data_IF_036583633524
#
_entry.id   IF_036583633524
#
_cell.length_a   1.000
_cell.length_b   1.000
_cell.length_c   1.000
_cell.angle_alpha   90.00
_cell.angle_beta   90.00
_cell.angle_gamma   90.00
#
_symmetry.space_group_name_H-M   'P 1'
#
loop_
_entity.id
_entity.type
_entity.pdbx_description
1 polymer ?
#
# COMPACT_ATOMS: atom_id res chain seq x y z
N UNK A 1 -29.17 17.09 -10.58
CA UNK A 1 -27.89 16.60 -10.47
C UNK A 1 -27.55 15.41 -9.22
N UNK A 2 -26.59 14.45 -9.77
CA UNK A 2 -26.38 13.67 -8.69
C UNK A 2 -26.05 13.98 -6.90
N UNK A 3 -26.06 13.79 -6.12
CA UNK A 3 -25.90 13.86 -5.25
C UNK A 3 -24.11 13.46 -4.76
N UNK A 4 -23.49 13.64 -5.03
CA UNK A 4 -22.21 12.90 -4.28
C UNK A 4 -21.04 13.57 -3.94
N UNK A 5 -20.63 12.57 -2.84
CA UNK A 5 -19.46 13.81 -2.38
C UNK A 5 -18.30 13.57 -2.63
N UNK A 6 -17.80 15.51 -3.24
CA UNK A 6 -16.26 14.98 -4.31
C UNK A 6 -15.23 14.36 -3.23
N UNK A 7 -15.17 15.13 -1.95
CA UNK A 7 -14.10 14.45 -1.41
C UNK A 7 -13.72 13.35 -1.28
N UNK A 8 -14.69 12.05 -1.35
CA UNK A 8 -14.23 10.80 -1.77
C UNK A 8 -13.42 10.67 -2.77
N UNK A 9 -12.83 11.19 -3.72
CA UNK A 9 -12.21 11.05 -5.03
C UNK A 9 -10.99 11.48 -4.80
N UNK A 10 -10.00 10.49 -3.71
CA UNK A 10 -9.28 10.77 -3.17
C UNK A 10 -7.67 10.93 -4.00
N UNK A 11 -6.32 11.28 -4.21
CA UNK A 11 -4.99 10.96 -5.32
C UNK A 11 -4.89 9.51 -5.90
N UNK A 12 -5.47 8.29 -5.44
CA UNK A 12 -5.36 7.35 -5.72
C UNK A 12 -6.22 6.33 -5.72
N UNK A 13 -6.94 6.45 -4.66
CA UNK A 13 -8.09 5.85 -4.90
C UNK A 13 -9.83 6.50 -4.83
N UNK A 14 -10.98 5.56 -4.27
CA UNK A 14 -11.84 6.55 -3.85
C UNK A 14 -12.31 5.79 -2.47
N UNK A 15 -12.55 7.12 -1.54
CA UNK A 15 -12.55 6.45 -0.45
C UNK A 15 -13.51 7.30 0.60
N UNK A 16 -14.21 6.94 1.43
CA UNK A 16 -15.50 7.51 2.07
C UNK A 16 -16.04 6.85 3.66
N UNK A 17 -16.78 7.80 4.41
CA UNK A 17 -17.51 7.18 5.22
C UNK A 17 -18.75 6.34 4.68
N UNK A 18 -18.88 5.22 5.18
CA UNK A 18 -20.50 4.35 4.41
C UNK A 18 -21.88 4.70 4.93
N UNK A 19 -22.70 5.31 4.11
CA UNK A 19 -23.70 5.25 4.57
C UNK A 19 -23.82 7.11 5.25
N UNK A 20 -22.77 8.01 5.01
CA UNK A 20 -22.74 9.21 4.97
C UNK A 20 -21.86 9.95 3.28
N UNK A 21 -20.89 9.90 3.42
CA UNK A 21 -20.04 10.21 2.04
C UNK A 21 -20.21 9.19 1.21
N UNK A 22 -19.89 7.85 1.08
CA UNK A 22 -20.08 6.66 0.28
C UNK A 22 -21.45 6.08 0.80
N UNK A 23 -22.35 6.37 0.05
CA UNK A 23 -23.81 5.61 -0.48
C UNK A 23 -23.75 4.50 -1.40
N UNK A 24 -25.29 4.12 -0.88
CA UNK A 24 -25.18 3.26 -1.97
C UNK A 24 -25.21 3.64 -3.37
N UNK A 25 -26.20 4.85 -3.61
CA UNK A 25 -26.27 5.58 -4.68
C UNK A 25 -25.19 5.99 -5.76
N UNK A 26 -24.26 6.78 -4.90
CA UNK A 26 -22.96 6.99 -4.91
C UNK A 26 -21.46 5.78 -5.59
N UNK A 27 -22.00 4.55 -4.78
CA UNK A 27 -21.55 3.25 -5.21
C UNK A 27 -21.75 2.91 -6.92
N UNK A 28 -23.03 2.67 -6.80
CA UNK A 28 -24.15 2.82 -8.14
C UNK A 28 -23.02 3.88 -9.21
N UNK A 29 -23.67 5.09 -9.17
CA UNK A 29 -22.71 6.23 -9.88
C UNK A 29 -21.18 5.79 -10.45
N UNK A 30 -20.41 5.73 -9.57
CA UNK A 30 -19.28 5.32 -9.45
C UNK A 30 -19.63 4.00 -10.07
N UNK A 31 -20.21 2.95 -10.38
CA UNK A 31 -19.85 1.58 -10.66
C UNK A 31 -20.32 2.13 -12.32
N UNK A 32 -20.87 3.17 -12.83
CA UNK A 32 -21.10 3.46 -14.27
C UNK A 32 -20.50 4.55 -14.29
N UNK A 33 -19.96 5.20 -13.79
CA UNK A 33 -18.64 5.88 -14.21
C UNK A 33 -17.12 5.32 -14.65
N UNK A 34 -17.21 4.34 -14.10
CA UNK A 34 -16.06 3.04 -14.27
C UNK A 34 -16.40 2.71 -15.32
N UNK A 35 -17.49 2.06 -15.81
CA UNK A 35 -17.79 1.28 -17.24
C UNK A 35 -18.00 2.20 -18.54
N UNK A 36 -18.39 3.48 -18.40
CA UNK A 36 -17.95 4.54 -18.89
C UNK A 36 -16.77 4.54 -19.72
N UNK A 37 -15.42 4.34 -18.64
CA UNK A 37 -13.94 4.52 -19.10
C UNK A 37 -13.70 3.48 -19.59
N UNK A 38 -14.19 2.26 -19.24
CA UNK A 38 -13.78 0.88 -19.89
C UNK A 38 -14.26 1.02 -20.84
N UNK A 39 -15.30 1.41 -21.60
CA UNK A 39 -16.16 1.34 -22.56
C UNK A 39 -15.60 2.13 -23.65
N UNK A 40 -14.75 3.05 -23.04
CA UNK A 40 -13.68 4.09 -23.93
C UNK A 40 -12.45 3.53 -24.62
N UNK A 41 -12.15 2.66 -23.53
CA UNK A 41 -11.10 1.73 -23.95
C UNK A 41 -11.09 0.11 -24.35
N UNK A 42 -12.52 0.27 -25.23
CA UNK A 42 -12.47 -1.11 -25.49
C UNK A 42 -12.64 -2.14 -24.71
N UNK A 43 -12.73 -1.79 -23.35
CA UNK A 43 -12.97 -3.36 -22.19
C UNK A 43 -14.39 -3.54 -22.13
N UNK A 44 -14.98 -4.87 -22.13
CA UNK A 44 -16.14 -5.61 -22.13
C UNK A 44 -16.38 -6.13 -20.49
N UNK A 45 -15.09 -6.29 -19.52
CA UNK A 45 -15.28 -7.40 -18.66
C UNK A 45 -13.92 -6.77 -17.48
N UNK A 46 -14.64 -6.73 -16.42
CA UNK A 46 -14.14 -6.31 -15.52
C UNK A 46 -13.98 -7.05 -13.83
N UNK A 47 -12.85 -7.82 -13.55
CA UNK A 47 -13.12 -8.24 -12.37
C UNK A 47 -13.47 -7.48 -10.87
N UNK A 48 -14.84 -7.80 -10.14
CA UNK A 48 -14.68 -7.77 -9.08
C UNK A 48 -14.58 -8.30 -7.70
N UNK A 49 -13.97 -7.83 -6.66
CA UNK A 49 -13.81 -7.99 -4.90
C UNK A 49 -13.97 -7.44 -4.33
N UNK A 50 -13.98 -7.90 -3.02
CA UNK A 50 -14.45 -7.29 -1.70
C UNK A 50 -13.90 -7.57 -0.73
N UNK A 51 -13.03 -6.89 0.40
CA UNK A 51 -12.55 -6.69 1.32
C UNK A 51 -13.42 -7.97 2.69
N UNK A 52 -13.05 -7.65 3.96
CA UNK A 52 -14.00 -8.60 4.78
C UNK A 52 -14.94 -7.72 5.62
N UNK A 53 -14.86 -6.16 5.37
CA UNK A 53 -15.73 -5.12 5.66
C UNK A 53 -17.26 -5.44 5.94
N UNK A 54 -17.94 -5.40 6.47
CA UNK A 54 -19.22 -5.36 6.92
C UNK A 54 -20.19 -4.84 5.54
N UNK A 55 -19.96 -3.81 5.37
CA UNK A 55 -20.31 -2.86 4.00
C UNK A 55 -19.98 -3.23 2.81
N UNK A 56 -19.02 -3.83 3.05
CA UNK A 56 -18.67 -4.65 1.36
C UNK A 56 -19.50 -5.27 0.59
N UNK A 57 -20.62 -6.03 0.93
CA UNK A 57 -21.12 -6.81 0.31
C UNK A 57 -22.44 -5.91 -0.21
N UNK A 58 -23.10 -5.11 -0.39
CA UNK A 58 -23.82 -4.01 -0.36
C UNK A 58 -23.20 -2.95 -1.23
N UNK A 59 -22.21 -2.74 -0.51
CA UNK A 59 -21.47 -1.76 -1.86
C UNK A 59 -20.99 -2.73 -3.14
N UNK A 60 -20.83 -3.65 -3.33
CA UNK A 60 -20.63 -4.71 -4.04
C UNK A 60 -21.75 -4.97 -5.38
N UNK A 61 -22.71 -5.05 -4.77
CA UNK A 61 -23.91 -5.28 -5.26
C UNK A 61 -24.66 -3.56 -6.54
N UNK A 62 -23.97 -2.77 -5.62
CA UNK A 62 -24.41 -1.31 -6.56
C UNK A 62 -23.18 -1.19 -7.23
N UNK A 63 -21.98 -1.52 -7.14
CA UNK A 63 -21.01 -1.03 -8.22
C UNK A 63 -21.40 -2.38 -9.32
N UNK A 64 -21.56 -3.64 -9.03
CA UNK A 64 -22.09 -4.41 -9.70
C UNK A 64 -22.77 -4.39 -10.77
N UNK A 65 -24.05 -3.72 -10.13
CA UNK A 65 -25.20 -3.21 -11.21
C UNK A 65 -25.08 -2.11 -11.83
N UNK A 66 -23.99 -0.99 -11.38
CA UNK A 66 -23.94 -0.32 -12.37
C UNK A 66 -22.86 -0.22 -13.44
N UNK A 67 -22.11 -1.71 -13.48
CA UNK A 67 -21.61 -2.11 -14.59
C UNK A 67 -21.79 -3.18 -15.59
N UNK A 68 -22.89 -3.77 -14.94
CA UNK A 68 -24.15 -4.38 -15.94
C UNK A 68 -25.08 -3.58 -16.40
N UNK A 69 -25.61 -2.58 -16.12
CA UNK A 69 -26.36 -1.61 -16.27
C UNK A 69 -25.95 -0.74 -17.51
N UNK A 70 -24.53 -0.55 -17.56
CA UNK A 70 -23.12 0.24 -18.88
C UNK A 70 -23.11 -1.31 -19.75
N UNK A 71 -23.54 -2.00 -19.55
CA UNK A 71 -23.14 -3.07 -20.39
C UNK A 71 -21.54 -4.15 -20.32
N UNK A 72 -21.12 -3.87 -19.51
CA UNK A 72 -19.77 -4.65 -18.66
C UNK A 72 -20.49 -5.77 -17.47
N UNK A 73 -19.32 -6.62 -18.65
CA UNK A 73 -19.95 -8.12 -17.92
C UNK A 73 -18.73 -7.92 -16.87
N UNK A 74 -19.25 -8.74 -15.98
CA UNK A 74 -18.85 -8.95 -14.55
C UNK A 74 -17.88 -10.12 -14.06
N UNK A 75 -16.98 -10.38 -13.89
CA UNK A 75 -16.47 -11.43 -13.22
C UNK A 75 -16.45 -11.42 -11.44
N UNK A 76 -17.28 -11.71 -10.69
CA UNK A 76 -17.20 -11.89 -9.11
C UNK A 76 -16.33 -12.88 -8.45
N UNK A 77 -15.67 -12.10 -7.63
CA UNK A 77 -14.26 -13.04 -7.39
C UNK A 77 -14.55 -13.01 -5.51
N UNK A 78 -15.97 -12.63 -5.07
CA UNK A 78 -16.09 -12.62 -3.79
C UNK A 78 -15.44 -11.57 -2.76
N UNK A 79 -15.21 -12.44 -1.72
CA UNK A 79 -14.53 -12.10 -0.67
C UNK A 79 -12.72 -12.22 -0.70
N UNK A 80 -12.14 -11.80 -0.99
CA UNK A 80 -10.38 -11.58 -1.40
C UNK A 80 -9.62 -10.78 -0.81
N UNK A 81 -8.50 -11.03 -0.55
CA UNK A 81 -7.47 -9.45 -0.57
C UNK A 81 -7.19 -8.99 -1.95
N UNK A 82 -6.73 -7.52 -1.79
CA UNK A 82 -6.52 -6.89 -2.68
C UNK A 82 -5.29 -7.62 -3.79
N UNK A 83 -4.46 -8.14 -3.82
CA UNK A 83 -3.82 -8.59 -4.43
C UNK A 83 -3.92 -9.67 -5.36
N UNK A 84 -5.03 -10.60 -4.16
CA UNK A 84 -5.74 -11.59 -5.84
C UNK A 84 -6.77 -11.23 -6.21
N UNK A 85 -7.35 -9.74 -6.34
CA UNK A 85 -7.88 -9.12 -7.25
C UNK A 85 -7.49 -8.36 -8.49
N UNK A 86 -6.29 -8.28 -8.47
CA UNK A 86 -5.50 -7.82 -9.06
C UNK A 86 -4.84 -9.37 -9.97
N UNK A 87 -4.16 -9.94 -9.23
CA UNK A 87 -3.63 -11.64 -9.39
C UNK A 87 -5.20 -11.92 -11.08
N UNK A 88 -7.10 -11.92 -10.28
CA UNK A 88 -7.80 -12.48 -11.38
C UNK A 88 -8.08 -10.89 -12.70
N UNK A 89 -7.78 -9.47 -12.19
CA UNK A 89 -8.16 -8.86 -12.65
C UNK A 89 -7.13 -9.42 -14.39
N UNK A 90 -5.75 -9.26 -13.91
CA UNK A 90 -4.41 -9.61 -14.92
C UNK A 90 -4.79 -10.54 -16.19
N UNK A 91 -5.44 -11.65 -14.84
CA UNK A 91 -5.36 -13.14 -15.59
C UNK A 91 -6.76 -13.56 -16.51
N UNK A 92 -7.69 -13.21 -15.78
CA UNK A 92 -9.09 -13.37 -16.34
C UNK A 92 -9.74 -11.89 -17.47
N UNK A 93 -9.23 -10.88 -17.00
CA UNK A 93 -9.85 -9.55 -17.38
C UNK A 93 -8.97 -8.87 -18.31
N UNK A 94 -8.18 -8.89 -18.63
CA UNK A 94 -7.18 -8.09 -19.38
C UNK A 94 -6.52 -6.89 -18.63
N UNK A 95 -6.57 -6.86 -17.17
CA UNK A 95 -5.86 -6.29 -16.27
C UNK A 95 -6.92 -5.18 -16.22
N UNK A 96 -7.76 -5.45 -15.43
CA UNK A 96 -9.46 -4.64 -15.38
C UNK A 96 -10.12 -5.52 -14.37
N UNK A 97 -10.27 -4.64 -13.04
CA UNK A 97 -10.72 -4.78 -12.16
C UNK A 97 -10.86 -4.17 -10.85
N UNK A 98 -12.01 -4.02 -9.77
CA UNK A 98 -12.55 -2.83 -8.66
C UNK A 98 -12.31 -3.94 -7.72
N UNK A 99 -11.22 -3.68 -6.55
CA UNK A 99 -11.77 -3.92 -5.27
C UNK A 99 -12.37 -3.26 -4.53
N UNK A 100 -13.15 -3.61 -3.96
CA UNK A 100 -14.15 -2.95 -2.75
C UNK A 100 -13.52 -2.93 -0.95
N UNK A 101 -12.61 -2.08 -1.07
CA UNK A 101 -11.71 -1.92 0.20
C UNK A 101 -11.86 -0.70 1.37
N UNK A 102 -11.71 -1.00 2.49
CA UNK A 102 -11.08 0.45 3.33
C UNK A 102 -9.76 0.28 3.62
N UNK A 103 -9.11 -0.90 2.94
CA UNK A 103 -7.99 -1.29 3.32
C UNK A 103 -7.30 -1.28 4.81
N UNK A 104 -6.74 -0.39 5.79
CA UNK A 104 -6.29 0.08 6.78
C UNK A 104 -7.27 1.22 7.70
N UNK A 105 -8.05 1.69 7.38
CA UNK A 105 -8.71 3.18 7.74
C UNK A 105 -9.80 2.10 8.72
N UNK A 106 -10.48 2.94 9.32
CA UNK A 106 -11.72 2.49 10.33
C UNK A 106 -12.76 1.38 9.94
N UNK A 107 -13.94 0.86 10.40
CA UNK A 107 -14.85 -0.03 10.20
C UNK A 107 -15.42 0.45 9.51
N UNK A 108 -16.29 1.97 9.76
CA UNK A 108 -17.32 2.91 8.74
C UNK A 108 -16.70 3.20 7.59
N UNK A 109 -15.49 3.02 7.26
CA UNK A 109 -15.02 3.64 5.57
C UNK A 109 -15.27 2.62 4.76
N UNK A 110 -15.50 3.12 3.46
CA UNK A 110 -14.59 1.89 2.71
C UNK A 110 -14.11 2.42 1.49
N UNK A 111 -14.50 1.80 0.09
CA UNK A 111 -13.43 2.73 -1.11
C UNK A 111 -13.19 1.31 -2.07
N UNK A 112 -13.00 2.60 -3.10
CA UNK A 112 -12.40 1.22 -4.35
C UNK A 112 -10.97 1.71 -4.63
N UNK A 113 -10.42 0.56 -5.12
CA UNK A 113 -9.12 0.37 -5.75
C UNK A 113 -9.74 0.08 -7.27
N UNK A 114 -8.69 1.00 -8.11
CA UNK A 114 -9.53 0.66 -9.84
C UNK A 114 -8.40 0.41 -10.21
N UNK A 115 -8.17 -0.88 -11.61
CA UNK A 115 -7.60 -0.66 -12.45
C UNK A 115 -8.27 -1.04 -13.74
N UNK A 116 -7.76 -0.14 -15.24
CA UNK A 116 -8.88 -0.26 -16.11
C UNK A 116 -7.22 -0.84 -17.30
N UNK A 117 -7.27 -2.03 -18.00
CA UNK A 117 -6.34 -2.32 -19.12
C UNK A 117 -4.90 -2.25 -18.48
N UNK A 118 -4.88 -2.89 -17.20
CA UNK A 118 -3.13 -3.12 -16.59
C UNK A 118 -2.97 -1.11 -16.11
N UNK A 119 -3.41 -0.49 -15.73
CA UNK A 119 -3.22 0.82 -15.30
C UNK A 119 -4.26 1.14 -14.25
N UNK A 120 -3.54 1.30 -13.16
CA UNK A 120 -4.30 1.84 -11.96
C UNK A 120 -4.55 3.50 -11.96
N UNK A 121 -5.60 3.16 -11.84
CA UNK A 121 -6.54 4.66 -11.69
C UNK A 121 -5.91 5.15 -10.40
N UNK A 122 -5.39 6.99 -10.95
CA UNK A 122 -5.31 7.60 -10.01
C UNK A 122 -5.02 9.34 -10.35
N UNK A 123 -5.00 10.30 -9.67
CA UNK A 123 -4.91 11.65 -10.08
C UNK A 123 -6.17 11.86 -10.94
N UNK A 124 -5.85 12.42 -11.99
CA UNK A 124 -6.71 12.87 -13.14
C UNK A 124 -7.26 12.21 -13.65
N UNK A 125 -7.19 10.61 -13.53
CA UNK A 125 -7.76 9.49 -14.10
C UNK A 125 -9.57 9.60 -12.97
N UNK A 126 -9.11 9.47 -11.64
CA UNK A 126 -10.20 9.89 -10.85
C UNK A 126 -10.82 11.11 -10.68
N UNK A 127 -10.55 12.15 -11.37
CA UNK A 127 -11.12 13.64 -11.42
C UNK A 127 -12.00 13.07 -12.69
N UNK A 128 -11.54 12.87 -13.54
CA UNK A 128 -12.43 12.34 -14.82
C UNK A 128 -13.54 11.26 -14.30
N UNK A 129 -13.38 10.53 -13.28
CA UNK A 129 -15.06 9.42 -12.87
C UNK A 129 -15.65 10.23 -12.12
N UNK A 130 -15.18 11.50 -11.36
CA UNK A 130 -16.31 12.12 -10.75
C UNK A 130 -17.08 13.17 -11.60
N UNK A 131 -16.11 14.14 -12.65
CA UNK A 131 -16.60 14.61 -13.88
C UNK A 131 -17.89 14.19 -14.68
N UNK A 132 -17.36 12.90 -14.81
CA UNK A 132 -18.32 11.91 -15.51
C UNK A 132 -19.88 11.74 -14.73
N UNK A 133 -19.58 11.77 -13.28
CA UNK A 133 -20.89 11.29 -12.81
C UNK A 133 -21.60 12.97 -12.57
N UNK A 134 -20.89 14.02 -12.51
CA UNK A 134 -21.54 15.36 -12.32
C UNK A 134 -22.03 15.80 -13.30
N UNK A 135 -21.91 15.59 -14.71
CA UNK A 135 -22.36 15.53 -16.24
C UNK A 135 -23.08 14.41 -16.55
N UNK A 136 -23.35 13.63 -15.88
CA UNK A 136 -24.67 12.67 -16.05
C UNK A 136 -24.14 11.76 -17.85
N UNK A 137 -22.56 11.88 -17.65
CA UNK A 137 -22.05 11.81 -19.21
C UNK A 137 -21.54 10.00 -19.01
N UNK A 138 -22.90 9.35 -18.27
CA UNK A 138 -22.67 7.84 -18.54
C UNK A 138 -22.71 7.16 -20.18
N UNK A 139 -22.06 6.13 -20.08
CA UNK A 139 -22.18 5.40 -21.52
C UNK A 139 -23.73 4.82 -21.40
N UNK A 140 -24.31 4.67 -22.78
CA UNK A 140 -25.63 3.83 -22.63
C UNK A 140 -25.23 2.64 -23.47
N UNK A 141 -26.08 1.42 -23.19
CA UNK A 141 -25.60 -0.24 -23.55
C UNK A 141 -26.80 0.04 -24.00
N UNK A 142 -26.58 -0.99 -24.86
CA UNK A 142 -27.99 -1.51 -25.62
C UNK A 142 -28.40 -2.95 -25.28
N UNK A 143 -27.16 -3.89 -24.22
CA UNK A 143 -27.30 -4.78 -23.65
C UNK A 143 -26.76 -4.34 -22.37
N UNK A 144 -27.53 -4.88 -21.33
CA UNK A 144 -27.25 -5.87 -20.09
C UNK A 144 -25.79 -6.79 -19.81
N UNK A 145 -24.53 -6.33 -19.12
CA UNK A 145 -24.00 -7.02 -18.85
C UNK A 145 -23.94 -8.24 -18.15
N UNK A 146 -23.27 -9.50 -18.09
CA UNK A 146 -23.54 -10.60 -17.55
C UNK A 146 -22.55 -10.62 -15.82
N UNK A 147 -23.15 -11.12 -15.21
CA UNK A 147 -22.23 -11.96 -14.40
C UNK A 147 -22.09 -13.76 -13.76
N UNK A 148 -20.43 -13.27 -13.95
CA UNK A 148 -20.37 -14.76 -13.63
C UNK A 148 -19.69 -15.07 -12.48
N UNK A 149 -19.22 -15.59 -11.56
CA UNK A 149 -18.83 -16.01 -10.11
C UNK A 149 -17.35 -17.08 -10.14
N UNK A 150 -16.16 -16.63 -9.86
CA UNK A 150 -14.96 -17.38 -9.66
C UNK A 150 -14.48 -17.45 -8.46
N UNK A 151 -13.87 -18.51 -7.52
CA UNK A 151 -12.94 -18.86 -6.56
C UNK A 151 -11.62 -18.54 -7.14
N UNK A 152 -10.74 -17.76 -6.83
CA UNK A 152 -9.30 -17.37 -7.96
C UNK A 152 -8.70 -17.84 -6.51
N UNK A 153 -9.00 -18.24 -5.20
CA UNK A 153 -7.96 -18.27 -4.18
C UNK A 153 -7.18 -19.83 -4.28
N UNK A 154 -7.80 -20.61 -5.05
CA UNK A 154 -6.49 -21.89 -5.12
C UNK A 154 -6.00 -21.67 -6.32
N UNK A 155 -6.16 -20.70 -7.32
CA UNK A 155 -5.34 -20.38 -8.58
C UNK A 155 -3.93 -19.34 -7.85
N UNK A 156 -4.37 -18.54 -6.99
CA UNK A 156 -3.56 -17.60 -6.32
C UNK A 156 -2.76 -18.26 -5.56
N UNK A 157 -2.96 -19.53 -4.87
CA UNK A 157 -2.17 -19.90 -3.43
C UNK A 157 -1.18 -21.26 -4.40
N UNK A 158 -1.76 -21.53 -5.50
CA UNK A 158 -1.31 -22.92 -6.47
C UNK A 158 -0.13 -21.99 -7.02
N UNK A 159 0.11 -20.93 -7.65
CA UNK A 159 0.82 -20.15 -8.46
C UNK A 159 1.84 -19.61 -7.53
N UNK A 160 1.63 -18.93 -6.47
CA UNK A 160 2.39 -18.82 -5.16
C UNK A 160 3.56 -19.61 -4.61
N UNK A 161 2.90 -20.93 -4.66
CA UNK A 161 3.33 -22.20 -4.29
C UNK A 161 4.62 -23.13 -5.26
N UNK A 162 3.63 -22.97 -6.46
CA UNK A 162 4.60 -24.14 -7.54
C UNK A 162 6.09 -22.99 -7.64
N UNK A 163 6.28 -22.10 -7.28
CA UNK A 163 7.47 -20.56 -8.31
C UNK A 163 8.26 -20.60 -6.55
N UNK A 164 8.01 -20.50 -5.50
CA UNK A 164 8.08 -20.24 -4.06
C UNK A 164 9.16 -21.65 -3.60
N UNK A 165 10.20 -21.48 -2.99
CA UNK A 165 11.35 -22.48 -2.53
C UNK A 165 12.09 -22.27 -1.45
N UNK A 166 11.26 -23.06 -0.28
CA UNK A 166 12.55 -22.73 0.87
C UNK A 166 13.24 -23.45 1.15
N UNK A 167 14.68 -23.33 1.47
CA UNK A 167 15.29 -24.47 1.95
C UNK A 167 15.12 -25.02 2.90
N UNK A 168 14.36 -24.54 3.85
CA UNK A 168 14.04 -25.73 5.00
C UNK A 168 12.58 -25.05 5.34
N UNK A 169 11.70 -26.01 6.27
CA UNK A 169 10.18 -25.76 7.11
C UNK A 169 11.07 -24.33 8.16
N UNK A 170 10.40 -23.23 8.10
CA UNK A 170 10.02 -22.91 9.33
C UNK A 170 8.65 -22.65 9.94
N UNK A 171 9.12 -22.00 11.43
CA UNK A 171 7.98 -21.98 12.57
C UNK A 171 7.69 -19.92 12.28
N UNK A 172 6.34 -19.86 12.08
CA UNK A 172 5.85 -18.62 11.88
C UNK A 172 5.31 -17.99 12.59
N UNK A 173 4.63 -16.82 12.85
CA UNK A 173 3.54 -16.01 13.24
C UNK A 173 2.76 -15.27 12.31
N UNK A 174 1.70 -15.59 11.78
CA UNK A 174 0.95 -14.16 10.92
C UNK A 174 -0.09 -14.02 11.99
N UNK A 175 -0.38 -12.99 11.77
CA UNK A 175 -1.33 -11.18 12.27
C UNK A 175 -1.91 -10.93 11.59
N UNK A 176 -3.14 -11.52 11.05
CA UNK A 176 -4.41 -10.64 10.09
C UNK A 176 -5.14 -9.34 10.84
N UNK A 177 -5.03 -9.29 12.09
CA UNK A 177 -6.02 -8.23 12.46
C UNK A 177 -7.15 -7.90 12.32
N UNK A 178 -7.48 -9.98 12.19
CA UNK A 178 -8.96 -9.62 11.71
C UNK A 178 -9.42 -9.39 10.62
N UNK A 179 -8.12 -9.06 9.70
CA UNK A 179 -8.38 -8.24 8.10
C UNK A 179 -8.66 -9.76 7.44
N UNK A 180 -8.96 -9.16 6.02
CA UNK A 180 -9.14 -10.49 5.08
C UNK A 180 -8.44 -11.62 4.43
N UNK A 181 -7.05 -10.57 4.93
CA UNK A 181 -5.66 -11.50 5.05
C UNK A 181 -5.69 -13.06 5.33
N UNK A 182 -6.28 -12.46 6.74
CA UNK A 182 -6.31 -13.80 7.21
C UNK A 182 -7.34 -15.57 6.97
N UNK A 183 -8.40 -15.10 6.12
CA UNK A 183 -9.01 -16.03 5.12
C UNK A 183 -7.85 -17.11 4.58
N UNK A 184 -6.86 -16.74 3.95
CA UNK A 184 -5.71 -17.11 2.99
C UNK A 184 -4.60 -17.40 3.55
N UNK A 185 -3.80 -16.22 4.36
CA UNK A 185 -2.47 -16.19 4.39
C UNK A 185 -2.17 -17.47 5.08
N UNK A 186 -3.09 -17.85 6.34
CA UNK A 186 -2.51 -19.21 6.92
C UNK A 186 -2.04 -20.77 5.98
N UNK A 187 -3.09 -20.80 5.06
CA UNK A 187 -3.05 -22.10 4.07
C UNK A 187 -2.07 -21.61 3.09
N UNK A 188 -1.66 -20.45 2.63
CA UNK A 188 -0.36 -20.40 2.06
C UNK A 188 1.07 -20.65 2.51
N UNK A 189 1.22 -20.25 3.53
CA UNK A 189 2.12 -20.64 4.17
C UNK A 189 2.44 -21.93 4.78
N UNK A 190 1.38 -22.46 4.83
CA UNK A 190 1.37 -23.97 5.65
C UNK A 190 1.78 -24.66 3.95
N UNK A 191 0.91 -24.14 2.99
CA UNK A 191 1.48 -24.81 1.58
C UNK A 191 2.88 -24.71 1.06
N UNK A 192 3.76 -23.83 1.86
CA UNK A 192 4.87 -23.30 1.33
C UNK A 192 5.66 -24.19 2.35
N UNK A 193 5.27 -24.99 3.26
CA UNK A 193 5.95 -26.55 4.27
C UNK A 193 6.10 -25.73 5.57
N UNK A 194 5.56 -24.62 5.77
CA UNK A 194 5.83 -24.27 7.03
C UNK A 194 4.85 -24.46 8.25
N UNK A 195 5.26 -24.19 9.61
CA UNK A 195 4.21 -24.43 10.90
C UNK A 195 3.85 -22.90 11.06
N UNK A 196 2.59 -22.66 10.85
CA UNK A 196 2.18 -21.52 11.32
C UNK A 196 1.13 -21.24 12.37
N UNK A 197 1.42 -20.41 12.95
CA UNK A 197 0.62 -20.27 14.48
C UNK A 197 -0.44 -18.78 13.77
N UNK A 198 -1.41 -18.67 14.16
CA UNK A 198 -2.37 -17.77 13.62
C UNK A 198 -3.42 -16.82 14.72
N UNK A 199 -2.81 -15.33 14.56
CA UNK A 199 -3.52 -14.41 15.65
C UNK A 199 -4.33 -13.54 14.16
N UNK A 200 -5.67 -13.67 14.69
CA UNK A 200 -6.49 -12.79 14.83
C UNK A 200 -6.95 -12.99 12.59
N UNK A 201 -6.95 -14.67 12.60
CA UNK A 201 -7.58 -14.96 11.41
C UNK A 201 -8.84 -15.08 10.91
N UNK A 202 -9.61 -15.14 11.70
CA UNK A 202 -10.93 -15.22 11.75
C UNK A 202 -11.44 -13.69 11.22
N UNK A 203 -12.13 -13.67 9.86
CA UNK A 203 -12.43 -12.30 9.20
C UNK A 203 -13.34 -11.97 9.94
N UNK A 204 -13.49 -10.37 10.20
CA UNK A 204 -14.37 -9.49 11.30
C UNK A 204 -13.76 -7.97 10.91
N UNK A 205 -14.88 -7.77 10.29
CA UNK A 205 -15.10 -6.41 9.28
C UNK A 205 -15.13 -5.08 10.83
N UNK A 206 -15.39 -5.38 12.29
CA UNK A 206 -15.50 -4.59 13.19
C UNK A 206 -13.95 -4.44 14.11
N UNK A 207 -12.92 -5.45 13.38
CA UNK A 207 -11.79 -5.45 13.92
C UNK A 207 -11.50 -5.16 15.61
N UNK A 208 -11.88 -6.16 16.26
CA UNK A 208 -12.33 -6.80 17.15
C UNK A 208 -10.90 -6.51 18.36
N UNK A 209 -9.44 -7.15 17.64
CA UNK A 209 -8.14 -7.21 18.61
C UNK A 209 -7.53 -6.08 19.01
N UNK A 210 -7.33 -5.69 17.15
CA UNK A 210 -6.57 -4.65 17.10
C UNK A 210 -7.06 -3.93 15.77
N UNK A 211 -6.56 -2.71 15.58
CA UNK A 211 -6.55 -1.85 14.28
C UNK A 211 -5.45 -3.23 13.07
N UNK A 212 -6.14 -3.12 11.60
CA UNK A 212 -4.80 -3.94 10.76
C UNK A 212 -4.51 -2.53 10.10
N UNK A 213 -3.29 -2.30 10.89
CA UNK A 213 -2.16 -1.09 10.25
C UNK A 213 -1.58 -1.70 10.92
N UNK A 214 -0.27 -2.58 10.26
CA UNK A 214 1.07 -3.00 11.04
C UNK A 214 2.06 -1.85 10.92
N UNK A 215 2.12 -0.45 10.26
CA UNK A 215 2.74 0.50 10.03
C UNK A 215 2.59 1.06 11.77
N UNK A 216 2.03 0.51 12.16
CA UNK A 216 1.68 1.39 14.08
C UNK A 216 2.15 0.44 14.73
N UNK A 217 3.32 0.49 15.55
CA UNK A 217 4.16 -0.31 16.35
C UNK A 217 3.15 -1.05 17.95
N UNK A 218 1.87 0.25 17.79
CA UNK A 218 0.82 -0.29 18.96
C UNK A 218 -0.02 -1.70 18.16
N UNK A 219 0.07 -1.90 17.15
CA UNK A 219 -0.80 -2.97 16.68
C UNK A 219 -0.32 -3.98 16.12
N UNK A 220 1.37 -4.02 16.93
CA UNK A 220 2.06 -5.46 16.57
C UNK A 220 2.39 -5.98 17.66
N UNK A 221 1.83 -5.21 19.41
CA UNK A 221 2.19 -5.74 20.37
C UNK A 221 1.74 -7.38 20.64
N UNK A 222 0.56 -7.90 20.36
CA UNK A 222 0.50 -9.50 20.07
C UNK A 222 1.26 -10.42 19.50
N UNK A 223 1.66 -9.60 18.53
CA UNK A 223 2.48 -10.48 17.44
C UNK A 223 4.00 -10.58 18.31
N UNK A 224 4.56 -9.40 18.69
CA UNK A 224 5.53 -9.55 19.59
C UNK A 224 5.46 -10.06 20.99
N UNK A 225 4.43 -10.02 21.66
CA UNK A 225 4.32 -11.10 22.63
C UNK A 225 3.96 -12.94 22.38
N UNK A 226 3.71 -13.02 21.15
CA UNK A 226 3.76 -14.41 20.71
C UNK A 226 4.68 -14.74 20.34
N UNK A 227 5.80 -14.22 19.92
CA UNK A 227 7.28 -14.31 19.68
C UNK A 227 8.20 -14.57 20.66
N UNK A 228 8.03 -13.92 21.45
CA UNK A 228 9.06 -14.08 22.60
C UNK A 228 9.13 -14.82 23.61
N UNK A 229 7.94 -15.44 23.78
CA UNK A 229 7.30 -16.47 24.36
C UNK A 229 6.89 -17.70 23.44
N UNK A 230 6.52 -18.10 22.64
CA UNK A 230 6.72 -19.21 21.66
C UNK A 230 7.93 -19.79 20.83
N UNK A 231 7.42 -20.19 20.08
CA UNK A 231 9.23 -21.17 19.58
C UNK A 231 9.21 -20.59 18.27
N UNK A 232 8.36 -19.76 17.44
CA UNK A 232 7.94 -19.13 16.55
C UNK A 232 9.50 -18.44 15.93
N UNK A 233 9.77 -18.13 14.60
CA UNK A 233 11.28 -17.49 14.33
C UNK A 233 11.24 -16.46 13.67
N UNK A 234 9.61 -16.10 13.28
CA UNK A 234 9.23 -14.60 12.44
C UNK A 234 7.87 -14.13 12.56
N UNK A 235 7.46 -13.35 12.80
CA UNK A 235 6.20 -12.67 12.31
C UNK A 235 6.08 -11.95 11.70
N UNK A 236 4.88 -12.34 10.68
CA UNK A 236 4.39 -11.53 9.87
C UNK A 236 2.52 -11.09 9.96
N UNK A 237 2.94 -9.71 9.75
CA UNK A 237 1.78 -9.03 10.01
C UNK A 237 1.11 -7.83 8.54
N UNK A 238 -0.38 -8.30 8.42
CA UNK A 238 -0.59 -7.96 7.18
C UNK A 238 -1.68 -6.69 7.71
N UNK A 239 -2.03 -5.88 6.80
CA UNK A 239 -3.41 -4.64 6.87
C UNK A 239 -4.88 -5.28 6.51
N UNK A 240 -5.70 -4.62 6.73
CA UNK A 240 -7.13 -4.88 6.80
C UNK A 240 -7.47 -5.77 4.74
N UNK A 241 -6.28 -5.25 4.01
CA UNK A 241 -6.89 -5.93 2.69
C UNK A 241 -5.70 -6.65 2.19
N UNK A 242 -5.11 -6.95 3.17
CA UNK A 242 -3.58 -7.50 2.87
C UNK A 242 -2.51 -7.38 1.84
N UNK A 243 -2.32 -6.13 1.41
CA UNK A 243 -1.27 -5.41 0.15
C UNK A 243 -0.26 -5.01 0.95
N UNK A 244 -0.53 -5.03 2.47
CA UNK A 244 1.15 -4.49 3.36
C UNK A 244 1.40 -5.59 3.79
N UNK A 245 2.90 -5.59 3.99
CA UNK A 245 3.39 -6.40 5.05
C UNK A 245 4.59 -6.05 6.04
N UNK A 246 4.01 -6.19 7.46
CA UNK A 246 4.62 -5.92 8.19
C UNK A 246 5.72 -7.15 8.93
N UNK A 247 6.88 -6.86 9.42
CA UNK A 247 7.58 -8.05 9.83
C UNK A 247 8.36 -7.48 11.39
N UNK A 248 8.70 -8.75 12.42
CA UNK A 248 8.65 -8.64 13.41
C UNK A 248 9.88 -9.86 13.60
N UNK A 249 10.65 -9.65 14.40
CA UNK A 249 12.31 -10.67 14.63
C UNK A 249 11.59 -11.69 15.94
N UNK A 250 11.81 -12.75 15.87
CA UNK A 250 12.25 -13.23 17.32
C UNK A 250 11.96 -12.60 18.50
N UNK A 251 13.17 -11.90 18.46
CA UNK A 251 13.33 -10.78 19.69
C UNK A 251 12.34 -9.68 19.97
N UNK A 252 11.41 -9.73 19.06
CA UNK A 252 10.67 -8.60 19.24
C UNK A 252 9.97 -7.39 18.40
N UNK A 253 11.48 -7.14 17.66
CA UNK A 253 12.30 -6.17 16.95
C UNK A 253 11.35 -5.71 15.72
N UNK A 254 10.66 -4.57 15.51
CA UNK A 254 10.02 -4.52 14.27
C UNK A 254 11.04 -4.22 13.16
N UNK A 255 10.87 -4.61 12.20
CA UNK A 255 11.70 -4.75 10.75
C UNK A 255 10.50 -3.75 10.11
N UNK A 256 11.05 -2.80 9.66
CA UNK A 256 10.25 -1.03 8.96
C UNK A 256 10.25 -1.72 7.16
N UNK A 257 9.66 -1.61 6.46
CA UNK A 257 9.04 -1.61 5.02
C UNK A 257 10.74 -1.07 4.06
N UNK A 258 11.41 -0.31 4.45
CA UNK A 258 12.28 0.52 3.62
C UNK A 258 13.66 -0.62 4.21
N UNK A 259 13.97 -1.17 5.46
CA UNK A 259 14.80 -2.46 5.83
C UNK A 259 14.48 -3.44 5.07
N UNK A 260 13.28 -4.00 4.79
CA UNK A 260 12.61 -5.29 4.42
C UNK A 260 13.05 -4.85 2.64
N UNK A 261 12.61 -3.93 2.09
CA UNK A 261 13.08 -3.57 0.79
C UNK A 261 14.91 -4.05 0.62
N UNK A 262 15.56 -3.80 1.87
CA UNK A 262 17.01 -3.46 1.03
C UNK A 262 17.50 -5.15 1.36
N UNK A 263 16.32 -6.20 1.82
CA UNK A 263 16.81 -7.51 1.70
C UNK A 263 16.19 -8.02 0.72
N UNK A 264 15.10 -7.79 -0.03
CA UNK A 264 14.39 -7.95 -1.28
C UNK A 264 15.63 -7.44 -2.45
N UNK A 265 16.11 -5.74 -2.50
CA UNK A 265 16.70 -5.84 -3.32
C UNK A 265 17.75 -6.27 -3.61
N UNK A 266 18.80 -6.95 -2.38
CA UNK A 266 19.52 -7.66 -2.66
C UNK A 266 19.39 -9.13 -3.58
N UNK A 267 18.06 -9.44 -2.90
CA UNK A 267 17.64 -10.97 -3.01
C UNK A 267 17.48 -10.62 -5.14
N UNK A 268 16.85 -9.66 -4.80
CA UNK A 268 16.61 -10.01 -6.69
C UNK A 268 17.86 -8.95 -7.67
N UNK A 269 18.58 -8.46 -7.15
CA UNK A 269 19.87 -7.96 -8.08
C UNK A 269 20.85 -8.84 -8.08
N UNK A 270 21.09 -9.91 -7.17
CA UNK A 270 21.88 -10.95 -6.80
C UNK A 270 21.36 -11.72 -8.25
N UNK A 271 20.40 -11.59 -9.27
CA UNK A 271 20.42 -12.37 -10.00
C UNK A 271 19.77 -11.80 -11.40
N UNK A 272 20.03 -10.51 -11.13
CA UNK A 272 18.96 -9.15 -12.22
C UNK A 272 20.06 -8.28 -11.89
N UNK A 273 21.39 -8.03 -11.94
CA UNK A 273 22.22 -6.62 -12.11
C UNK A 273 22.40 -5.43 -12.61
N UNK A 274 22.49 -4.50 -12.30
CA UNK A 274 21.60 -3.42 -12.98
C UNK A 274 20.48 -3.09 -13.26
N UNK A 275 19.11 -3.52 -12.25
CA UNK A 275 18.20 -3.64 -12.08
C UNK A 275 17.77 -2.15 -11.53
N UNK A 276 16.87 -1.76 -11.66
CA UNK A 276 15.75 -0.63 -11.12
C UNK A 276 15.51 -1.14 -9.48
N UNK A 277 15.24 -0.69 -8.46
CA UNK A 277 14.47 -0.48 -7.42
C UNK A 277 13.81 0.48 -7.39
N UNK A 278 12.64 0.56 -7.18
CA UNK A 278 11.86 1.88 -6.67
C UNK A 278 11.19 1.96 -5.45
N UNK A 279 11.82 3.20 -4.75
CA UNK A 279 11.37 3.08 -3.16
C UNK A 279 10.61 4.50 -2.71
N UNK A 280 9.86 4.75 -2.50
CA UNK A 280 9.24 5.83 -1.76
C UNK A 280 9.79 7.07 -0.82
N UNK A 281 9.67 8.23 -1.03
CA UNK A 281 10.29 9.41 -0.73
C UNK A 281 10.66 9.55 0.93
N UNK A 282 9.61 8.96 1.71
CA UNK A 282 10.03 8.35 3.00
C UNK A 282 10.56 7.39 3.10
N UNK A 283 11.10 6.39 2.59
CA UNK A 283 11.99 5.41 2.63
C UNK A 283 13.77 6.17 3.46
N UNK A 284 14.07 5.15 4.30
CA UNK A 284 15.61 5.29 4.42
C UNK A 284 16.39 5.92 3.76
N UNK A 285 17.03 7.20 3.93
CA UNK A 285 18.35 7.35 3.09
C UNK A 285 19.20 6.79 2.76
N UNK A 286 19.73 5.36 3.70
CA UNK A 286 20.32 4.45 3.40
C UNK A 286 20.30 3.36 2.48
N UNK A 287 19.06 3.81 2.18
CA UNK A 287 18.48 2.75 0.74
C UNK A 287 19.09 2.75 -0.31
N UNK A 288 19.32 4.05 -0.91
CA UNK A 288 19.61 4.09 -2.22
C UNK A 288 21.15 3.71 -2.03
N UNK A 289 21.74 4.52 -1.60
CA UNK A 289 23.43 3.50 -1.31
C UNK A 289 23.43 2.02 -1.34
N UNK A 290 22.75 1.20 -0.55
CA UNK A 290 22.13 -0.36 -0.36
C UNK A 290 22.28 -0.57 -1.93
N UNK A 291 21.25 -0.30 -2.26
CA UNK A 291 20.85 -0.61 -3.98
C UNK A 291 22.14 -0.47 -4.74
N UNK A 292 22.71 0.42 -4.79
CA UNK A 292 24.00 0.74 -5.50
C UNK A 292 25.51 -0.44 -4.88
N UNK A 293 25.48 -0.68 -3.78
CA UNK A 293 26.46 -1.31 -3.51
C UNK A 293 26.33 -2.63 -4.05
N UNK A 294 24.87 -2.80 -3.94
CA UNK A 294 24.39 -4.10 -4.73
C UNK A 294 24.24 -4.42 -6.09
N UNK A 295 24.87 -3.55 -6.90
CA UNK A 295 24.74 -3.40 -8.34
C UNK A 295 23.85 -3.42 -9.24
N UNK A 296 22.54 -2.17 -8.10
CA UNK A 296 21.16 -1.98 -8.59
C UNK A 296 21.38 -0.10 -8.94
N UNK A 297 20.17 0.13 -9.46
CA UNK A 297 19.84 1.38 -9.86
C UNK A 297 18.85 1.72 -9.09
N UNK A 298 19.17 2.93 -8.19
CA UNK A 298 17.82 2.95 -7.03
C UNK A 298 17.19 4.50 -7.69
N UNK A 299 15.57 4.33 -7.67
CA UNK A 299 14.72 4.98 -8.03
C UNK A 299 13.77 5.45 -7.20
N UNK A 300 13.73 7.04 -6.92
CA UNK A 300 12.97 7.63 -5.67
C UNK A 300 11.77 7.96 -6.25
N UNK A 301 10.44 7.46 -5.95
CA UNK A 301 9.15 7.77 -6.63
C UNK A 301 8.12 8.49 -5.03
N UNK A 302 7.22 9.54 -5.55
CA UNK A 302 6.25 10.05 -4.76
C UNK A 302 5.22 8.86 -4.12
N UNK A 303 5.23 8.74 -2.61
CA UNK A 303 4.32 7.96 -2.05
C UNK A 303 2.88 7.51 -2.58
N UNK A 304 2.45 6.37 -2.76
CA UNK A 304 1.20 6.00 -3.19
C UNK A 304 1.49 4.83 -4.14
N UNK A 305 1.01 3.74 -3.81
CA UNK A 305 1.14 2.74 -4.74
C UNK A 305 0.43 2.39 -6.22
N UNK A 306 -0.55 3.83 -6.59
CA UNK A 306 -0.41 4.03 -8.22
C UNK A 306 0.53 4.29 -8.60
N UNK A 307 1.22 5.60 -8.30
CA UNK A 307 2.59 6.42 -8.51
C UNK A 307 3.81 5.18 -8.86
N UNK A 308 4.10 4.06 -7.69
CA UNK A 308 4.72 3.05 -7.51
C UNK A 308 4.55 2.12 -9.00
N UNK A 309 3.44 1.64 -8.94
CA UNK A 309 3.02 0.95 -9.97
C UNK A 309 3.23 1.42 -11.53
N UNK A 310 3.12 2.46 -11.86
CA UNK A 310 3.34 3.45 -12.66
C UNK A 310 4.75 3.45 -13.28
N UNK A 311 5.38 3.79 -11.72
CA UNK A 311 6.87 3.90 -12.35
C UNK A 311 7.31 2.95 -12.69
N UNK A 312 7.15 1.15 -12.42
CA UNK A 312 7.49 0.45 -12.57
C UNK A 312 7.32 -0.14 -14.39
N UNK A 313 6.30 0.10 -14.46
CA UNK A 313 5.62 0.07 -16.04
C UNK A 313 6.53 0.74 -16.95
N UNK A 314 6.81 2.07 -16.82
CA UNK A 314 7.63 2.79 -16.92
C UNK A 314 9.21 2.34 -17.48
N UNK A 315 9.92 2.27 -16.17
CA UNK A 315 11.36 2.02 -15.79
C UNK A 315 11.74 0.44 -16.07
N UNK A 316 10.51 -0.41 -15.98
CA UNK A 316 10.85 -2.00 -16.02
C UNK A 316 11.25 -2.48 -14.75
N UNK A 317 11.22 -1.37 -14.00
CA UNK A 317 11.89 -1.96 -12.29
C UNK A 317 11.33 -3.49 -12.05
N UNK A 318 12.13 -3.78 -11.69
CA UNK A 318 11.61 -5.33 -10.78
C UNK A 318 11.32 -5.47 -9.64
N UNK A 319 11.46 -4.76 -8.42
CA UNK A 319 10.77 -4.71 -7.49
C UNK A 319 10.99 -3.31 -6.55
N UNK A 320 9.79 -3.30 -5.69
CA UNK A 320 9.85 -1.68 -5.49
C UNK A 320 9.07 -2.04 -3.75
N UNK A 321 9.29 -0.97 -2.80
CA UNK A 321 8.54 -0.76 -1.88
C UNK A 321 8.37 0.57 -1.63
N UNK A 322 7.37 0.94 -0.63
CA UNK A 322 6.84 1.93 0.28
C UNK A 322 7.08 2.10 1.55
N UNK A 323 7.52 3.07 2.41
CA UNK A 323 7.37 2.97 3.82
C UNK A 323 6.40 2.47 4.58
N UNK A 324 4.88 2.78 4.03
CA UNK A 324 3.74 2.15 4.67
C UNK A 324 3.58 1.00 4.70
N UNK A 325 4.88 -0.21 3.86
CA UNK A 325 4.31 -1.80 3.62
C UNK A 325 4.20 -2.65 2.51
N UNK A 326 3.42 -1.50 1.45
CA UNK A 326 3.49 -2.05 0.43
C UNK A 326 4.58 -2.43 -0.36
N UNK A 327 4.61 -3.50 -0.76
CA UNK A 327 5.86 -4.32 -1.68
C UNK A 327 5.48 -5.06 -3.12
N UNK A 328 6.13 -4.61 -4.16
CA UNK A 328 5.45 -4.74 -5.16
C UNK A 328 7.10 -5.50 -5.91
N UNK A 329 6.74 -6.79 -6.55
CA UNK A 329 7.65 -7.48 -7.14
C UNK A 329 7.21 -7.78 -8.76
N UNK A 330 8.04 -7.35 -9.35
CA UNK A 330 7.42 -7.79 -11.37
C UNK A 330 8.86 -8.85 -11.38
N UNK A 331 9.73 -9.26 -10.74
CA UNK A 331 11.06 -10.68 -10.93
C UNK A 331 9.58 -11.58 -10.09
N UNK A 332 9.67 -12.51 -10.76
CA UNK A 332 8.99 -13.89 -10.90
C UNK A 332 7.16 -13.23 -10.47
N UNK A 333 6.62 -11.94 -10.44
CA UNK A 333 5.39 -11.91 -9.89
C UNK A 333 4.89 -10.64 -11.15
N UNK A 334 3.85 -10.24 -10.74
CA UNK A 334 3.22 -9.49 -11.75
C UNK A 334 3.13 -7.91 -11.38
N UNK A 335 3.95 -7.25 -10.39
CA UNK A 335 4.28 -5.83 -10.35
C UNK A 335 3.13 -5.12 -9.35
N UNK A 336 2.26 -5.71 -8.70
CA UNK A 336 1.54 -4.91 -7.93
C UNK A 336 1.88 -5.14 -6.67
N UNK A 337 0.70 -4.50 -5.85
CA UNK A 337 1.17 -4.21 -4.10
C UNK A 337 0.59 -6.21 -3.83
N UNK A 338 1.51 -6.75 -3.09
CA UNK A 338 1.32 -7.90 -2.70
C UNK A 338 1.76 -8.30 -0.88
N UNK A 339 1.17 -8.21 -0.17
CA UNK A 339 1.92 -8.40 1.37
C UNK A 339 1.84 -10.03 1.74
N UNK A 340 1.27 -10.39 1.12
CA UNK A 340 1.34 -12.30 1.09
C UNK A 340 2.38 -12.95 0.19
N UNK A 341 2.19 -12.21 -0.79
CA UNK A 341 3.59 -12.56 -1.25
C UNK A 341 4.92 -12.10 -1.40
N UNK A 342 4.91 -10.72 -0.70
CA UNK A 342 5.84 -10.40 -0.05
C UNK A 342 6.82 -10.98 0.92
N UNK A 343 5.54 -11.47 2.29
CA UNK A 343 5.81 -12.63 2.72
C UNK A 343 6.48 -13.96 2.89
N UNK A 344 6.04 -14.31 1.22
CA UNK A 344 6.30 -15.83 0.95
C UNK A 344 7.87 -15.92 0.34
N UNK A 345 8.11 -14.23 -0.22
CA UNK A 345 9.81 -13.63 -0.64
C UNK A 345 10.95 -13.83 0.14
N UNK A 346 9.92 -13.31 1.83
CA UNK A 346 10.97 -13.16 2.50
C UNK A 346 10.87 -13.94 3.08
N UNK A 347 10.21 -15.22 3.41
CA UNK A 347 11.03 -16.49 3.86
C UNK A 347 11.16 -17.34 3.10
N UNK A 348 11.30 -17.41 1.57
CA UNK A 348 12.19 -17.82 0.87
C UNK A 348 13.87 -17.74 0.86
N UNK A 349 14.20 -16.00 1.30
CA UNK A 349 15.42 -15.52 1.24
C UNK A 349 16.02 -15.99 3.01
N UNK A 350 14.82 -15.88 4.02
CA UNK A 350 15.23 -16.48 5.40
C UNK A 350 15.44 -17.81 5.63
N UNK A 351 14.93 -18.61 5.20
CA UNK A 351 14.89 -20.02 4.92
C UNK A 351 16.30 -20.77 5.17
N UNK A 352 17.16 -20.29 4.14
CA UNK A 352 18.49 -20.53 3.67
C UNK A 352 19.77 -20.19 5.10
N UNK A 353 18.95 -19.45 6.20
CA UNK A 353 19.74 -18.75 7.52
C UNK A 353 19.23 -19.85 8.94
N UNK A 354 20.40 -20.57 9.70
CA UNK A 354 19.68 -20.75 10.81
C UNK A 354 18.89 -19.77 11.79
N UNK A 355 19.60 -18.74 11.85
CA UNK A 355 19.12 -17.55 12.43
C UNK A 355 18.12 -16.46 11.83
N UNK A 356 16.80 -16.39 11.06
CA UNK A 356 16.09 -15.64 10.66
C UNK A 356 16.80 -14.07 11.10
N UNK A 357 16.33 -13.79 12.62
CA UNK A 357 16.54 -13.06 12.84
C UNK A 357 17.63 -11.78 13.16
N UNK A 358 19.03 -12.58 13.27
CA UNK A 358 20.17 -11.87 12.99
C UNK A 358 20.27 -11.55 11.24
N UNK A 359 19.72 -11.98 10.72
CA UNK A 359 19.89 -11.71 9.01
C UNK A 359 19.38 -10.11 9.24
N UNK A 360 17.99 -10.34 9.82
CA UNK A 360 17.03 -8.85 9.82
C UNK A 360 17.89 -7.88 10.79
N UNK A 361 18.65 -7.95 11.63
CA UNK A 361 18.78 -7.14 12.95
C UNK A 361 20.00 -6.74 12.22
N UNK A 362 20.48 -7.07 11.12
CA UNK A 362 22.23 -6.60 10.56
C UNK A 362 22.01 -5.85 9.81
N UNK A 363 20.69 -5.33 9.20
CA UNK A 363 20.23 -4.74 7.79
C UNK A 363 20.82 -3.32 8.81
N UNK A 364 21.24 -2.24 7.87
CA UNK A 364 21.64 -1.02 8.07
C UNK A 364 20.93 0.08 9.04
N UNK A 365 21.19 0.31 10.45
CA UNK A 365 20.43 1.46 11.36
C UNK A 365 20.66 2.56 11.17
N UNK A 366 19.53 3.38 11.13
CA UNK A 366 19.78 4.70 11.67
C UNK A 366 18.75 5.14 12.65
N UNK A 367 18.66 6.13 13.11
CA UNK A 367 17.91 7.38 14.27
C UNK A 367 16.90 7.73 13.69
N UNK A 368 15.66 7.36 13.65
CA UNK A 368 14.71 8.07 12.59
C UNK A 368 13.22 8.26 13.74
N UNK A 369 12.48 9.80 13.50
CA UNK A 369 11.22 9.63 14.38
C UNK A 369 10.39 8.79 13.67
N UNK A 370 9.60 8.58 14.19
CA UNK A 370 8.24 8.26 13.88
C UNK A 370 7.67 9.34 13.12
N UNK A 371 6.31 8.97 12.17
CA UNK A 371 5.67 9.84 11.29
C UNK A 371 5.32 11.05 12.14
N UNK A 372 5.43 12.60 12.18
CA UNK A 372 4.80 13.70 13.62
C UNK A 372 3.91 14.05 12.28
N UNK A 373 2.81 14.54 12.59
CA UNK A 373 1.88 14.89 11.83
C UNK A 373 1.36 16.27 12.40
N UNK A 374 1.24 17.37 11.25
CA UNK A 374 0.56 18.87 11.76
C UNK A 374 -0.77 19.25 11.25
N UNK A 375 -1.89 19.08 11.85
CA UNK A 375 -3.12 20.06 11.10
C UNK A 375 -2.97 20.91 10.59
N UNK A 376 -3.84 20.96 9.19
CA UNK A 376 -3.98 21.91 8.43
C UNK A 376 -5.52 22.52 8.72
N UNK A 377 -5.48 23.66 8.58
CA UNK A 377 -6.90 24.40 8.90
C UNK A 377 -7.73 23.99 7.76
N UNK A 378 -9.16 24.06 8.59
CA UNK A 378 -10.00 23.41 7.07
C UNK A 378 -9.92 24.39 6.03
N UNK A 379 -10.36 23.64 4.75
CA UNK A 379 -10.15 24.09 3.40
C UNK A 379 -8.90 24.76 3.06
N UNK A 380 -7.65 24.17 3.73
CA UNK A 380 -6.61 24.47 3.18
C UNK A 380 -5.99 23.21 2.07
N UNK A 381 -5.49 23.70 1.31
CA UNK A 381 -4.73 22.77 0.40
C UNK A 381 -3.26 22.07 0.84
N UNK A 382 -2.85 21.26 1.55
CA UNK A 382 -1.75 20.91 1.98
C UNK A 382 -0.47 20.78 0.81
N UNK A 383 -0.79 20.93 -0.30
CA UNK A 383 0.36 21.08 -1.78
C UNK A 383 0.55 22.32 -1.43
N UNK A 384 -0.51 23.01 -1.89
CA UNK A 384 0.37 24.81 -1.91
C UNK A 384 0.77 25.23 -0.69
N UNK A 385 0.32 24.58 0.68
CA UNK A 385 1.06 25.44 1.75
C UNK A 385 2.45 24.43 1.27
N UNK A 386 2.93 23.28 1.51
CA UNK A 386 3.95 22.77 0.91
C UNK A 386 5.15 24.21 -0.13
N UNK A 387 4.49 24.00 -1.42
CA UNK A 387 4.90 24.50 -2.36
C UNK A 387 5.20 26.38 -1.40
N UNK A 388 4.27 26.93 -1.21
CA UNK A 388 4.89 28.03 -0.23
C UNK A 388 5.87 28.33 0.87
N UNK A 389 5.97 27.35 1.71
CA UNK A 389 7.00 26.95 2.66
C UNK A 389 8.74 26.65 1.89
N UNK A 390 8.34 25.34 0.83
CA UNK A 390 9.38 25.62 0.09
C UNK A 390 9.87 27.08 -0.66
N UNK A 391 9.23 27.73 -1.23
CA UNK A 391 9.82 29.07 -1.79
C UNK A 391 10.83 29.95 -0.43
N UNK A 392 10.77 29.86 0.35
CA UNK A 392 11.35 30.51 0.68
C UNK A 392 12.47 30.06 2.02
N UNK A 393 12.19 28.84 1.86
CA UNK A 393 13.12 28.16 2.95
C UNK A 393 14.60 27.74 2.48
N UNK A 394 15.33 28.03 3.42
CA UNK A 394 16.69 28.14 3.86
C UNK A 394 17.20 26.78 4.48
N UNK A 395 17.72 25.87 4.06
CA UNK A 395 18.91 25.10 4.63
C UNK A 395 20.14 24.57 4.92
N UNK A 396 20.60 25.03 5.86
CA UNK A 396 22.36 25.09 6.07
C UNK A 396 23.00 23.93 6.13
N UNK A 397 23.80 23.15 5.04
CA UNK A 397 24.64 22.21 5.14
C UNK A 397 23.47 21.55 4.45
N UNK A 398 22.21 21.50 3.85
CA UNK A 398 21.88 20.66 3.11
C UNK A 398 22.54 20.32 1.46
N UNK A 399 22.86 19.26 1.47
CA UNK A 399 23.38 18.49 0.35
C UNK A 399 22.41 18.30 -0.90
N UNK A 400 20.98 18.04 -1.07
CA UNK A 400 20.41 17.68 -1.74
C UNK A 400 19.18 18.28 -1.37
N UNK A 401 18.20 18.81 -2.49
CA UNK A 401 16.67 19.38 -2.05
C UNK A 401 16.30 18.83 -3.20
N UNK A 402 15.35 17.41 -2.63
CA UNK A 402 14.26 16.66 -3.73
C UNK A 402 12.96 17.09 -3.41
N UNK A 403 12.12 17.33 -4.71
CA UNK A 403 10.58 18.17 -4.38
C UNK A 403 9.51 17.28 -5.51
N UNK A 404 10.17 16.30 -5.33
CA UNK A 404 8.79 14.73 -5.92
C UNK A 404 7.83 14.58 -5.32
N UNK A 405 7.58 15.35 -3.75
CA UNK A 405 6.44 14.83 -3.36
C UNK A 405 6.65 15.59 -1.99
N UNK A 406 6.35 16.66 -1.98
CA UNK A 406 7.10 17.76 -0.71
C UNK A 406 7.82 18.29 -0.74
N UNK A 407 9.02 18.49 0.55
CA UNK A 407 10.07 18.45 0.57
C UNK A 407 11.02 17.95 1.31
N UNK A 408 12.15 16.64 0.54
CA UNK A 408 12.50 16.80 1.44
C UNK A 408 14.23 16.76 0.73
N UNK A 409 14.89 17.36 2.39
CA UNK A 409 16.47 17.95 2.55
C UNK A 409 17.34 16.87 3.27
N UNK A 410 18.34 16.42 2.15
CA UNK A 410 19.35 15.60 2.16
C UNK A 410 20.25 16.52 3.19
N UNK A 411 21.26 15.74 4.14
CA UNK A 411 22.26 16.13 4.92
C UNK A 411 23.47 15.16 4.65
N UNK A 412 24.64 15.89 4.71
CA UNK A 412 25.62 14.68 5.55
C UNK A 412 25.89 13.83 5.95
N UNK A 413 24.85 13.84 6.94
CA UNK A 413 24.49 13.00 7.94
C UNK A 413 22.94 12.29 8.65
N UNK A 414 22.05 13.20 7.88
CA UNK A 414 20.51 12.83 7.90
C UNK A 414 19.62 13.17 6.42
N UNK A 415 18.89 13.04 6.61
CA UNK A 415 17.69 13.83 6.05
C UNK A 415 16.15 14.18 7.09
N UNK A 416 15.50 15.31 6.74
CA UNK A 416 14.30 15.86 6.87
C UNK A 416 13.01 15.76 5.55
N UNK A 417 12.17 15.14 5.99
CA UNK A 417 11.28 15.60 5.35
C UNK A 417 9.87 16.51 5.57
N UNK A 418 9.35 17.12 4.92
CA UNK A 418 7.66 17.39 4.87
C UNK A 418 7.00 17.52 3.64
N UNK A 419 5.71 16.55 3.32
CA UNK A 419 5.05 16.52 2.78
C UNK A 419 3.29 16.52 2.84
N UNK A 420 3.06 16.94 1.76
CA UNK A 420 0.96 17.03 2.43
C UNK A 420 0.82 15.44 2.12
N UNK A 421 -0.58 15.35 3.13
CA UNK A 421 -0.99 13.79 2.92
C UNK A 421 -1.88 14.03 1.84
N UNK A 422 -2.24 12.53 1.13
CA UNK A 422 -2.66 12.63 0.13
C UNK A 422 -4.40 12.28 0.48
N UNK A 423 -4.36 11.84 1.69
CA UNK A 423 -5.51 11.10 2.33
C UNK A 423 -6.58 12.42 3.12
N UNK A 424 -5.56 12.83 4.08
CA UNK A 424 -6.25 13.55 5.02
C UNK A 424 -5.49 14.60 5.41
N UNK A 425 -6.17 16.31 6.09
CA UNK A 425 -5.43 17.47 5.69
C UNK A 425 -4.84 17.76 7.01
N UNK A 426 -3.51 17.04 6.30
CA UNK A 426 -2.30 17.29 7.26
C UNK A 426 -0.89 17.57 6.58
N UNK A 427 0.25 17.61 7.27
CA UNK A 427 1.55 17.78 6.81
C UNK A 427 2.32 16.02 7.00
N UNK A 428 2.22 15.67 6.67
CA UNK A 428 3.47 14.52 7.75
C UNK A 428 4.92 14.59 7.47
N UNK A 429 5.73 14.73 8.30
CA UNK A 429 7.05 15.36 8.86
C UNK A 429 8.30 13.81 9.26
N UNK A 430 8.95 13.70 8.41
CA UNK A 430 9.90 12.55 8.83
C UNK A 430 11.45 12.95 8.78
N UNK A 431 12.04 12.59 9.93
CA UNK A 431 13.42 13.23 10.11
C UNK A 431 14.04 11.68 10.72
N UNK A 432 15.60 11.78 10.11
CA UNK A 432 16.34 10.34 10.07
C UNK A 432 18.15 11.29 10.13
N UNK A 433 18.38 10.56 10.59
CA UNK A 433 19.84 10.80 10.85
C UNK A 433 20.81 9.59 11.73
N UNK A 434 22.51 9.96 11.40
CA UNK A 434 23.65 9.04 12.13
C UNK A 434 23.22 9.21 13.93
N UNK A 435 23.19 10.59 14.22
CA UNK A 435 22.72 11.06 15.68
C UNK A 435 21.47 11.48 16.34
N UNK A 436 21.38 11.84 17.79
CA UNK A 436 20.80 12.76 18.13
C UNK A 436 20.54 14.06 18.23
N UNK A 437 21.43 14.40 18.20
CA UNK A 437 22.23 15.68 17.62
C UNK A 437 21.56 16.89 16.29
N UNK A 438 22.06 15.47 15.48
CA UNK A 438 21.68 15.86 14.00
C UNK A 438 20.30 16.01 14.16
N UNK A 439 19.50 15.05 13.92
CA UNK A 439 17.93 15.13 14.02
C UNK A 439 17.61 16.31 14.69
N UNK A 440 17.87 16.54 15.59
CA UNK A 440 17.69 17.80 16.93
C UNK A 440 18.11 18.84 15.80
N UNK A 441 19.59 18.76 15.24
CA UNK A 441 20.09 19.98 14.23
C UNK A 441 18.81 21.02 12.95
N UNK A 442 18.81 19.15 12.42
CA UNK A 442 17.68 19.45 10.90
C UNK A 442 16.53 19.55 11.48
N UNK A 443 15.73 18.66 12.74
CA UNK A 443 14.00 19.66 13.03
C UNK A 443 14.21 20.93 13.19
N UNK A 444 15.20 21.47 13.76
CA UNK A 444 15.20 22.80 14.03
C UNK A 444 15.19 23.74 12.50
N UNK A 445 15.60 23.59 11.79
CA UNK A 445 15.70 24.26 10.61
C UNK A 445 14.02 23.78 9.76
N UNK A 446 13.65 22.56 9.84
CA UNK A 446 12.18 22.54 9.46
C UNK A 446 11.10 23.10 10.69
N UNK A 447 11.41 23.71 11.80
CA UNK A 447 10.79 23.87 13.03
C UNK A 447 10.72 25.27 12.51
N UNK A 448 11.57 26.00 11.88
CA UNK A 448 12.04 27.74 11.75
C UNK A 448 11.39 27.73 9.86
N UNK A 449 10.80 27.35 9.38
CA UNK A 449 10.17 26.73 8.10
C UNK A 449 9.22 27.20 8.03
N UNK A 450 8.44 25.77 9.12
CA UNK A 450 7.14 25.74 9.28
C UNK A 450 6.76 26.81 10.38
N UNK A 451 7.38 27.14 11.19
CA UNK A 451 6.66 28.50 12.16
C UNK A 451 6.67 29.70 11.18
N UNK A 452 7.79 29.69 10.23
CA UNK A 452 7.28 31.42 9.64
C UNK A 452 5.64 31.37 8.72
N UNK A 453 4.89 30.10 8.80
CA UNK A 453 3.31 30.28 8.33
C UNK A 453 2.65 30.51 9.91
N UNK A 454 2.28 31.24 10.03
CA UNK A 454 1.68 31.38 11.63
C UNK A 454 0.30 30.67 11.77
N UNK A 455 -0.31 30.14 10.91
CA UNK A 455 -1.09 29.33 11.22
C UNK A 455 -0.68 27.84 11.46
N UNK A 456 0.43 27.63 11.45
CA UNK A 456 1.49 25.81 11.52
C UNK A 456 1.84 26.42 13.39
N UNK A 457 1.91 24.80 13.48
CA UNK A 457 2.41 24.40 15.11
C UNK A 457 3.61 23.61 14.62
N UNK A 458 4.48 23.02 15.56
CA UNK A 458 5.56 22.27 15.52
C UNK A 458 5.19 21.74 16.28
N UNK A 459 5.05 20.14 15.71
CA UNK A 459 4.21 18.89 16.58
C UNK A 459 4.68 18.66 17.45
N UNK A 460 6.08 18.93 18.17
CA UNK A 460 7.07 18.79 19.38
C UNK A 460 6.95 19.79 20.58
#
# INVERSE_FOLDING_TARGET
MANIARDIFKAYDIRGIVGKTLTDEAAYLIGKAIATKASEKGITRIALGRDGRLSGPGLMAQIQRGFTDSGIDVLNVGMVATPMLYFAAINECGGSGVMITGSHNPPDYNGFKMMLGGDTLAGEAIQELLAIVEKDGFVAADKQGSVTEKDISGEYHNNIVGHIKLKRPMKIVIDAGNGVGGAFAGKLYKGLGNEVTELFCEVDGNFPNHHPDPSKPKNLQDLIVELKNGNAEIGLAFDGDADRLGVVTKDGNIIYPDRQLMLFAQDVLSRNPKAKVIFDVKSTRLLAPWIKEHGGDPVMEKTGHSFIKSTMKKTGALVAGEMSGHVFFKERWFGFDDGMYAGARLLEILSAFDNPSEVLNKLPQSISTPELNIDLPEGSNGHKVIEELAANAKFEGATEIITIDGLRVEFPDGFGLMRASNTTPILVLRFEADTQEAIERIQNQFKAVIESNPALKWPL
#
